data_IF_048680600156
#
_entry.id   IF_048680600156
#
_cell.length_a   1.000
_cell.length_b   1.000
_cell.length_c   1.000
_cell.angle_alpha   90.00
_cell.angle_beta   90.00
_cell.angle_gamma   90.00
#
_symmetry.space_group_name_H-M   'P 1'
#
loop_
_entity.id
_entity.type
_entity.pdbx_description
1 polymer ?
#
# COMPACT_ATOMS: atom_id res chain seq x y z
N UNK A 1 0.35 33.69 -44.51
CA UNK A 1 1.23 33.90 -43.56
C UNK A 1 0.67 32.81 -42.90
N UNK A 2 1.24 32.10 -42.37
CA UNK A 2 0.43 30.47 -41.72
C UNK A 2 0.97 30.52 -40.57
N UNK A 3 0.97 31.48 -39.54
CA UNK A 3 1.77 31.67 -37.90
C UNK A 3 1.08 29.77 -37.54
N UNK A 4 2.62 29.05 -37.54
CA UNK A 4 2.00 27.61 -36.34
C UNK A 4 2.57 27.91 -35.08
N UNK A 5 1.65 28.55 -34.10
CA UNK A 5 1.95 28.83 -32.71
C UNK A 5 2.39 27.30 -32.14
N UNK A 6 3.76 26.84 -31.91
CA UNK A 6 4.47 25.56 -30.91
C UNK A 6 3.61 25.62 -29.82
N UNK A 7 2.87 24.66 -29.70
CA UNK A 7 2.24 24.31 -28.18
C UNK A 7 3.42 23.12 -27.75
N UNK A 8 4.16 23.72 -26.54
CA UNK A 8 5.13 22.97 -26.25
C UNK A 8 4.52 21.72 -25.09
N UNK A 9 4.12 20.41 -25.24
CA UNK A 9 3.78 19.98 -24.35
C UNK A 9 4.60 19.91 -22.95
N UNK A 10 3.91 20.47 -22.11
CA UNK A 10 4.39 20.30 -20.81
C UNK A 10 4.92 18.88 -20.57
N UNK A 11 6.38 18.38 -20.16
CA UNK A 11 6.78 17.49 -20.24
C UNK A 11 5.95 16.62 -18.62
N UNK A 12 5.17 15.99 -18.56
CA UNK A 12 4.78 15.34 -17.29
C UNK A 12 6.42 13.99 -16.91
N UNK A 13 7.23 14.71 -16.15
CA UNK A 13 8.08 14.00 -15.39
C UNK A 13 7.51 13.28 -14.50
N UNK A 14 7.46 11.77 -14.67
CA UNK A 14 7.02 10.74 -14.36
C UNK A 14 8.10 10.62 -12.99
N UNK A 15 8.02 11.52 -11.84
CA UNK A 15 8.56 11.15 -10.80
C UNK A 15 9.55 9.62 -10.20
N UNK A 16 10.50 9.30 -10.61
CA UNK A 16 10.81 8.05 -10.33
C UNK A 16 10.73 8.06 -8.93
N UNK A 17 10.52 6.98 -7.97
CA UNK A 17 10.63 7.09 -6.84
C UNK A 17 11.90 6.94 -6.06
N UNK A 18 12.43 8.41 -5.83
CA UNK A 18 13.57 8.36 -4.82
C UNK A 18 13.55 7.52 -3.95
N UNK A 19 14.61 6.72 -3.84
CA UNK A 19 15.29 5.62 -2.87
C UNK A 19 15.34 6.90 -1.56
N UNK A 20 14.12 6.31 -0.76
CA UNK A 20 14.27 7.25 0.72
C UNK A 20 15.53 6.48 1.29
N UNK A 21 16.36 7.51 2.10
CA UNK A 21 17.38 6.91 2.88
C UNK A 21 16.63 6.90 4.14
N UNK A 22 16.91 5.61 5.24
CA UNK A 22 16.58 5.27 6.32
C UNK A 22 16.15 6.54 6.84
N UNK A 23 15.31 7.12 7.50
CA UNK A 23 15.03 8.19 7.65
C UNK A 23 14.83 8.55 9.28
N UNK A 24 16.45 8.45 10.21
CA UNK A 24 16.27 8.38 12.10
C UNK A 24 15.78 9.60 11.93
N UNK A 25 15.30 10.20 12.92
CA UNK A 25 14.17 11.16 13.74
C UNK A 25 14.83 11.23 14.98
N UNK A 26 16.12 12.40 15.40
CA UNK A 26 17.17 12.12 16.46
C UNK A 26 16.07 13.25 17.28
N UNK A 27 16.35 12.80 18.89
CA UNK A 27 15.38 13.88 19.90
C UNK A 27 16.90 13.43 21.13
N UNK A 28 17.09 15.20 20.80
CA UNK A 28 18.04 15.72 21.78
C UNK A 28 17.30 15.00 23.42
N UNK A 29 17.54 14.93 24.34
CA UNK A 29 17.41 14.33 25.21
C UNK A 29 18.04 15.65 26.66
N UNK A 30 16.91 16.11 27.39
CA UNK A 30 17.43 17.17 28.52
C UNK A 30 18.61 17.03 29.41
N UNK A 31 18.71 15.39 29.68
CA UNK A 31 20.09 15.07 30.37
C UNK A 31 21.30 14.75 29.54
N UNK A 32 21.07 15.56 28.07
CA UNK A 32 22.71 14.39 27.39
C UNK A 32 21.92 13.60 26.45
N UNK A 33 22.67 13.16 25.46
CA UNK A 33 22.52 11.76 24.21
C UNK A 33 20.86 12.48 23.59
N UNK A 34 20.94 11.58 22.81
CA UNK A 34 19.64 11.46 21.94
C UNK A 34 19.26 10.47 21.58
N UNK A 35 17.63 10.13 21.51
CA UNK A 35 16.69 9.17 21.26
C UNK A 35 16.89 9.12 19.66
N UNK A 36 16.49 8.25 19.14
CA UNK A 36 16.53 8.05 17.50
C UNK A 36 14.96 7.20 17.83
N UNK A 37 14.45 7.59 16.49
CA UNK A 37 13.08 6.85 16.41
C UNK A 37 13.21 6.57 15.01
N UNK A 38 12.91 5.90 14.23
CA UNK A 38 12.47 5.38 12.81
C UNK A 38 11.65 5.61 12.29
N UNK A 39 11.39 6.28 11.12
CA UNK A 39 10.02 6.71 10.81
C UNK A 39 9.95 5.37 9.94
N UNK A 40 8.64 4.79 9.57
CA UNK A 40 8.47 4.21 8.74
C UNK A 40 8.99 4.44 6.89
N UNK A 41 9.52 3.25 6.51
CA UNK A 41 10.02 4.25 5.09
C UNK A 41 9.02 4.43 3.80
N UNK A 42 8.24 4.49 4.32
CA UNK A 42 6.64 5.40 3.33
C UNK A 42 6.46 6.60 4.44
N UNK A 43 6.61 7.24 5.24
CA UNK A 43 6.45 8.14 5.59
C UNK A 43 7.41 9.29 5.18
N UNK A 44 6.33 10.26 4.19
CA UNK A 44 7.55 11.52 3.81
C UNK A 44 7.48 12.48 4.76
N UNK A 45 6.20 13.10 5.91
CA UNK A 45 6.65 14.30 6.90
C UNK A 45 7.81 14.61 7.43
N UNK A 46 8.62 15.72 7.16
CA UNK A 46 9.43 16.33 8.06
C UNK A 46 8.83 16.00 9.49
N UNK A 47 9.54 15.96 10.40
CA UNK A 47 9.24 15.67 11.93
C UNK A 47 9.93 17.21 12.63
N UNK A 48 11.00 17.41 12.19
CA UNK A 48 11.44 18.84 12.75
C UNK A 48 10.76 19.91 13.73
N UNK A 49 9.19 20.37 13.44
CA UNK A 49 8.90 20.72 13.92
C UNK A 49 8.04 20.29 14.76
N UNK A 50 7.58 19.20 14.74
CA UNK A 50 7.06 18.19 16.13
C UNK A 50 7.97 17.84 17.02
N UNK A 51 9.11 17.24 16.34
CA UNK A 51 10.29 17.44 17.80
C UNK A 51 10.85 19.09 18.66
N UNK A 52 10.59 19.95 18.05
CA UNK A 52 10.83 21.55 18.56
C UNK A 52 9.99 21.35 19.50
N UNK A 53 8.64 21.18 19.55
CA UNK A 53 7.21 21.02 20.18
C UNK A 53 7.06 20.01 21.04
N UNK A 54 8.19 19.20 21.29
CA UNK A 54 8.45 17.99 22.05
C UNK A 54 7.27 16.82 21.74
N UNK A 55 7.33 16.67 20.94
CA UNK A 55 5.63 15.90 20.65
C UNK A 55 6.98 14.37 20.72
N UNK A 56 6.55 13.13 21.59
CA UNK A 56 7.31 11.91 21.72
C UNK A 56 7.07 10.90 20.48
N UNK A 57 8.25 10.72 20.20
CA UNK A 57 8.22 10.14 19.22
C UNK A 57 7.11 8.64 18.70
N UNK A 58 7.13 8.25 19.67
CA UNK A 58 5.63 7.35 19.80
C UNK A 58 4.44 7.84 19.31
N UNK A 59 4.61 9.43 19.47
CA UNK A 59 3.44 10.21 19.57
C UNK A 59 3.09 11.01 17.62
N UNK A 60 4.42 10.46 16.72
CA UNK A 60 4.34 11.51 15.42
C UNK A 60 3.67 10.98 14.42
N UNK A 61 2.49 11.73 13.73
CA UNK A 61 1.64 11.68 12.38
C UNK A 61 2.42 11.01 11.41
N UNK A 62 2.47 10.01 10.99
CA UNK A 62 3.28 10.02 9.50
C UNK A 62 2.49 9.67 8.66
N UNK A 63 2.97 10.40 7.58
CA UNK A 63 2.16 10.70 6.37
C UNK A 63 2.93 10.36 4.93
N UNK A 64 2.43 9.99 4.18
CA UNK A 64 3.24 9.29 2.95
C UNK A 64 2.94 10.43 1.52
N UNK A 65 3.25 10.33 0.81
CA UNK A 65 3.53 11.42 -0.44
C UNK A 65 1.95 11.72 -0.74
N UNK A 66 1.07 12.44 -0.94
CA UNK A 66 -0.26 12.65 -1.80
C UNK A 66 -0.15 12.63 -2.97
N UNK A 67 -1.10 11.62 -3.01
CA UNK A 67 -1.82 10.95 -4.66
C UNK A 67 -3.31 12.05 -4.84
N UNK A 68 -3.03 13.16 -5.81
CA UNK A 68 -4.22 14.03 -5.70
C UNK A 68 -4.84 13.93 -7.97
N UNK A 69 -5.83 14.32 -7.74
CA UNK A 69 -6.68 14.53 -8.92
C UNK A 69 -6.98 15.86 -8.72
N UNK A 70 -5.88 16.64 -9.73
CA UNK A 70 -5.92 18.50 -9.80
C UNK A 70 -6.67 18.71 -10.84
N UNK A 71 -7.60 19.72 -10.99
CA UNK A 71 -7.83 20.46 -12.21
C UNK A 71 -6.99 21.87 -12.37
N UNK A 72 -6.47 22.40 -13.28
CA UNK A 72 -6.73 23.45 -13.21
C UNK A 72 -7.84 24.32 -14.14
N UNK A 73 -8.66 25.11 -13.50
CA UNK A 73 -9.53 26.01 -14.45
C UNK A 73 -9.44 27.41 -14.26
N UNK A 74 -9.11 28.35 -15.06
CA UNK A 74 -8.82 29.58 -15.28
C UNK A 74 -7.19 30.26 -14.51
N UNK A 75 -6.38 29.32 -14.33
CA UNK A 75 -5.22 29.61 -13.83
C UNK A 75 -4.83 29.04 -12.32
N UNK A 76 -6.28 28.59 -11.57
CA UNK A 76 -6.37 28.30 -10.04
C UNK A 76 -6.15 26.50 -10.13
N UNK A 77 -5.13 25.68 -9.92
CA UNK A 77 -4.86 24.40 -9.22
C UNK A 77 -6.42 24.28 -8.32
N UNK A 78 -7.04 22.80 -8.47
CA UNK A 78 -8.49 22.81 -7.47
C UNK A 78 -7.99 21.36 -7.45
N UNK A 79 -7.85 20.82 -6.13
CA UNK A 79 -7.32 19.27 -5.88
C UNK A 79 -9.48 19.17 -5.61
N UNK A 80 -9.74 17.49 -6.34
CA UNK A 80 -10.76 17.24 -6.02
C UNK A 80 -10.71 16.02 -5.38
N UNK A 81 -9.76 15.35 -5.05
CA UNK A 81 -9.71 14.12 -4.34
C UNK A 81 -7.49 14.44 -4.34
N UNK A 82 -7.83 14.12 -2.66
CA UNK A 82 -6.47 13.76 -2.53
C UNK A 82 -6.59 12.31 -1.53
N UNK A 83 -5.08 11.56 -1.52
CA UNK A 83 -5.87 10.05 -0.84
C UNK A 83 -3.94 10.00 -0.60
N UNK A 84 -3.19 9.71 0.69
CA UNK A 84 -2.13 9.24 1.13
C UNK A 84 -2.27 8.21 1.96
N UNK A 85 -1.13 7.21 2.28
CA UNK A 85 -0.88 6.83 3.09
C UNK A 85 -1.08 7.29 4.57
N UNK A 86 -1.30 6.96 5.78
CA UNK A 86 -1.70 7.94 7.07
C UNK A 86 -1.33 6.45 8.25
N UNK A 87 -0.81 7.11 9.17
CA UNK A 87 -0.73 6.14 10.06
C UNK A 87 -0.99 7.42 11.65
N UNK A 88 -1.93 7.23 12.35
CA UNK A 88 -2.14 8.04 13.46
C UNK A 88 -1.99 7.66 14.81
N UNK A 89 -1.08 8.03 15.94
CA UNK A 89 -0.68 7.11 16.88
C UNK A 89 -1.79 6.89 18.16
N UNK A 90 -2.75 7.77 17.94
CA UNK A 90 -4.02 7.70 19.03
C UNK A 90 -4.97 7.35 18.55
N UNK A 91 -5.13 6.78 16.67
CA UNK A 91 -6.39 6.28 16.43
C UNK A 91 -6.25 4.39 17.33
N UNK A 92 -6.62 4.42 18.72
CA UNK A 92 -6.46 2.74 19.15
C UNK A 92 -7.74 1.73 18.21
N UNK A 93 -8.65 2.13 17.20
CA UNK A 93 -9.47 1.33 16.46
C UNK A 93 -8.62 1.21 14.88
N UNK A 94 -7.78 2.06 14.83
CA UNK A 94 -7.02 1.76 13.72
C UNK A 94 -5.40 1.91 13.78
N UNK A 95 -4.59 0.96 13.92
CA UNK A 95 -3.02 1.23 14.97
C UNK A 95 -2.15 1.19 13.71
N UNK A 96 -2.78 0.41 12.46
CA UNK A 96 -1.83 -0.29 11.46
C UNK A 96 -2.11 0.92 10.30
N UNK A 97 -0.84 0.99 9.30
CA UNK A 97 -1.68 2.07 8.37
C UNK A 97 -2.63 2.21 7.88
N UNK A 98 -3.12 2.95 7.08
CA UNK A 98 -4.25 3.19 6.25
C UNK A 98 -4.25 4.43 4.92
N UNK A 99 -5.19 4.23 4.35
CA UNK A 99 -5.60 5.54 2.84
C UNK A 99 -6.62 6.25 3.54
N UNK A 100 -6.21 7.55 4.02
CA UNK A 100 -6.81 8.53 4.22
C UNK A 100 -7.50 9.48 3.08
N UNK A 101 -8.67 9.45 2.25
CA UNK A 101 -9.44 10.08 1.39
C UNK A 101 -9.90 11.47 1.98
N UNK A 102 -9.19 12.71 1.64
CA UNK A 102 -9.74 14.24 1.89
C UNK A 102 -10.24 14.59 0.76
N UNK A 103 -11.80 14.57 1.06
CA UNK A 103 -12.73 15.59 -0.06
C UNK A 103 -12.11 16.87 0.37
N UNK A 104 -11.19 17.18 -0.41
CA UNK A 104 -11.49 18.99 -0.82
C UNK A 104 -13.05 19.50 -1.21
N UNK A 105 -13.75 19.85 -0.32
CA UNK A 105 -15.08 20.49 -0.41
C UNK A 105 -15.08 21.88 -1.01
N UNK A 106 -15.79 21.85 -2.23
CA UNK A 106 -16.62 22.61 -2.71
C UNK A 106 -17.34 22.73 -4.69
N UNK A 107 -16.61 21.50 -4.92
CA UNK A 107 -16.66 21.77 -6.43
C UNK A 107 -17.27 20.52 -6.77
N UNK A 108 -18.82 20.49 -6.86
CA UNK A 108 -19.62 20.04 -8.10
C UNK A 108 -19.25 20.46 -9.75
N UNK A 109 -17.67 20.33 -9.97
CA UNK A 109 -17.42 21.09 -11.11
C UNK A 109 -17.73 20.38 -12.32
N UNK A 110 -19.06 20.56 -12.82
CA UNK A 110 -18.68 19.67 -14.20
C UNK A 110 -17.77 20.83 -14.99
N UNK A 111 -16.97 19.51 -15.54
CA UNK A 111 -15.86 19.29 -16.54
C UNK A 111 -16.75 19.42 -18.29
N UNK A 112 -16.67 21.45 -18.51
CA UNK A 112 -17.25 21.19 -19.69
C UNK A 112 -15.93 20.95 -20.81
N UNK A 113 -16.39 19.98 -21.76
CA UNK A 113 -15.65 19.32 -22.45
C UNK A 113 -16.25 19.50 -23.50
N UNK A 114 -15.69 20.67 -24.51
CA UNK A 114 -16.40 21.24 -26.21
C UNK A 114 -15.31 20.72 -26.94
N UNK A 115 -14.74 19.61 -26.99
CA UNK A 115 -14.77 18.88 -27.95
C UNK A 115 -14.07 17.15 -27.64
N UNK A 116 -13.98 16.52 -28.80
CA UNK A 116 -13.65 14.78 -28.74
C UNK A 116 -11.88 14.86 -27.60
N UNK A 117 -11.39 15.99 -28.09
CA UNK A 117 -10.46 15.89 -27.98
C UNK A 117 -9.81 16.37 -26.09
N UNK A 118 -10.68 16.99 -25.60
CA UNK A 118 -10.83 17.70 -24.43
C UNK A 118 -11.25 16.48 -23.55
N UNK A 119 -12.31 15.86 -23.85
CA UNK A 119 -13.00 14.92 -23.35
C UNK A 119 -11.60 13.51 -23.38
N UNK A 120 -10.89 13.04 -24.02
CA UNK A 120 -10.07 12.36 -24.19
C UNK A 120 -8.92 12.60 -23.07
N UNK A 121 -8.25 13.70 -23.02
CA UNK A 121 -7.60 14.17 -22.01
C UNK A 121 -7.90 14.12 -20.74
N UNK A 122 -9.36 14.45 -20.08
CA UNK A 122 -10.02 14.70 -19.10
C UNK A 122 -9.96 12.61 -18.93
N UNK A 123 -10.29 11.73 -20.00
CA UNK A 123 -9.94 10.17 -19.29
C UNK A 123 -8.73 10.02 -19.57
N UNK A 124 -7.60 10.59 -20.34
CA UNK A 124 -6.01 10.25 -20.04
C UNK A 124 -6.20 10.65 -18.18
N UNK A 125 -6.40 11.56 -17.66
CA UNK A 125 -6.12 12.38 -16.61
C UNK A 125 -6.62 11.19 -15.29
N UNK A 126 -8.09 10.90 -15.21
CA UNK A 126 -8.42 10.02 -14.91
C UNK A 126 -8.00 8.99 -14.57
N UNK A 127 -7.63 7.77 -15.61
CA UNK A 127 -6.63 6.82 -15.45
C UNK A 127 -5.67 6.76 -15.39
N UNK A 128 -4.70 7.79 -15.37
CA UNK A 128 -3.41 8.13 -14.47
C UNK A 128 -4.04 8.58 -13.56
N UNK A 129 -4.76 9.24 -12.37
CA UNK A 129 -5.43 8.99 -11.03
C UNK A 129 -5.70 7.17 -10.69
N UNK A 130 -6.42 6.78 -11.17
CA UNK A 130 -6.82 5.45 -10.72
C UNK A 130 -5.90 4.67 -11.42
N UNK A 131 -4.82 4.51 -12.00
CA UNK A 131 -3.56 4.25 -11.69
C UNK A 131 -2.49 4.30 -10.81
N UNK A 132 -2.34 5.64 -10.54
CA UNK A 132 -1.61 6.12 -9.25
C UNK A 132 -2.19 5.31 -7.68
N UNK A 133 -3.82 5.48 -7.95
CA UNK A 133 -4.59 4.75 -6.75
C UNK A 133 -4.15 3.46 -6.38
N UNK A 134 -3.89 2.58 -7.74
CA UNK A 134 -3.39 1.20 -7.52
C UNK A 134 -2.78 0.96 -6.82
N UNK A 135 -1.36 1.71 -7.64
CA UNK A 135 -0.04 1.89 -7.19
C UNK A 135 -0.16 2.52 -5.28
N UNK A 136 -1.02 3.02 -4.92
CA UNK A 136 -0.93 3.44 -3.77
C UNK A 136 -1.77 2.67 -2.82
N UNK A 137 -2.45 2.02 -3.45
CA UNK A 137 -3.09 0.54 -2.93
C UNK A 137 -1.69 -0.48 -2.69
N UNK A 138 -0.86 -1.08 -3.66
CA UNK A 138 0.08 -1.76 -3.56
C UNK A 138 0.97 -1.31 -2.50
N UNK A 139 1.82 -0.24 -2.40
CA UNK A 139 2.32 1.02 -1.52
C UNK A 139 1.93 0.49 0.30
N UNK A 140 0.19 0.31 -0.01
CA UNK A 140 -0.54 0.45 1.58
C UNK A 140 -0.33 -1.24 1.88
N UNK A 141 -0.27 -2.36 0.97
CA UNK A 141 -0.10 -3.42 1.24
C UNK A 141 1.03 -3.82 1.68
N UNK A 142 2.66 -3.47 1.15
CA UNK A 142 3.44 -3.36 1.45
C UNK A 142 3.53 -2.84 3.04
N UNK A 143 3.56 -1.57 3.15
CA UNK A 143 3.31 -1.12 4.40
C UNK A 143 2.98 -2.01 5.63
N UNK A 144 1.76 -2.31 5.89
CA UNK A 144 0.94 -3.33 6.30
C UNK A 144 1.44 -4.49 6.51
N UNK A 145 2.47 -5.15 5.73
CA UNK A 145 3.46 -5.89 5.93
C UNK A 145 4.46 -5.91 6.25
N UNK A 146 5.00 -4.98 6.28
CA UNK A 146 5.95 -4.32 7.23
C UNK A 146 6.09 -4.07 8.46
N UNK A 147 4.94 -3.16 8.97
CA UNK A 147 4.17 -3.59 10.02
C UNK A 147 3.98 -4.76 11.05
N UNK A 148 3.09 -5.03 10.33
CA UNK A 148 2.83 -7.13 11.06
C UNK A 148 4.39 -7.15 11.38
N UNK A 149 5.59 -7.33 10.38
CA UNK A 149 6.29 -7.61 10.24
C UNK A 149 7.10 -7.65 11.94
N UNK A 150 6.98 -6.14 12.20
CA UNK A 150 7.57 -5.61 13.50
C UNK A 150 6.96 -6.22 14.52
N UNK A 151 5.45 -5.92 14.41
CA UNK A 151 4.74 -6.53 15.27
C UNK A 151 4.91 -8.15 15.81
N UNK A 152 4.91 -8.46 15.08
CA UNK A 152 5.43 -10.45 15.08
C UNK A 152 6.56 -10.44 15.47
N UNK A 153 7.43 -9.77 15.29
CA UNK A 153 9.02 -10.04 15.60
C UNK A 153 9.55 -11.78 16.98
N UNK A 154 8.78 -11.11 17.79
CA UNK A 154 8.85 -11.89 19.29
C UNK A 154 7.94 -13.11 19.10
N UNK A 155 7.01 -13.17 18.34
CA UNK A 155 5.70 -14.07 18.23
C UNK A 155 6.44 -15.47 17.63
N UNK A 156 5.80 -16.78 18.11
CA UNK A 156 6.67 -17.76 17.68
C UNK A 156 5.55 -18.99 16.43
N UNK A 157 4.61 -18.00 16.25
CA UNK A 157 3.53 -18.37 15.67
C UNK A 157 2.98 -16.76 14.88
N UNK A 158 3.89 -16.26 14.10
CA UNK A 158 3.46 -14.74 13.06
C UNK A 158 2.11 -14.83 12.64
N UNK A 159 2.00 -16.12 11.68
CA UNK A 159 0.25 -16.12 11.12
C UNK A 159 -0.31 -16.07 11.92
N UNK A 160 -0.49 -16.17 12.98
CA UNK A 160 -1.76 -16.20 14.55
C UNK A 160 -2.40 -15.05 14.94
N UNK A 161 -1.51 -14.06 14.21
CA UNK A 161 -1.60 -12.53 14.12
C UNK A 161 -2.56 -11.85 13.05
N UNK A 162 -2.60 -12.66 11.92
CA UNK A 162 -3.01 -12.26 11.00
C UNK A 162 -4.66 -12.87 10.82
N UNK A 163 -5.22 -11.61 10.58
CA UNK A 163 -6.91 -11.95 9.99
C UNK A 163 -7.49 -12.16 8.69
N UNK A 164 -8.33 -12.15 8.73
CA UNK A 164 -9.19 -12.74 7.01
C UNK A 164 -8.77 -11.00 6.17
N UNK A 165 -8.75 -10.21 6.56
CA UNK A 165 -8.48 -8.81 5.93
C UNK A 165 -7.69 -9.04 5.13
N UNK A 166 -6.23 -9.41 6.20
CA UNK A 166 -5.03 -9.29 6.26
C UNK A 166 -4.52 -10.39 4.61
N UNK A 167 -5.33 -11.37 4.70
CA UNK A 167 -4.98 -12.62 4.00
C UNK A 167 -5.52 -12.06 2.48
N UNK A 168 -6.39 -10.92 2.31
CA UNK A 168 -7.09 -10.59 1.21
C UNK A 168 -6.14 -9.29 0.53
N UNK A 169 -5.26 -8.77 1.79
CA UNK A 169 -4.75 -7.46 1.39
C UNK A 169 -3.47 -7.68 1.18
N UNK A 170 -2.28 -8.32 2.14
CA UNK A 170 -1.15 -8.36 2.10
C UNK A 170 -0.83 -9.12 0.85
N UNK A 171 0.69 -8.71 0.68
CA UNK A 171 1.59 -8.98 -0.54
C UNK A 171 1.71 -10.92 -0.54
N UNK A 172 1.19 -11.74 -1.38
CA UNK A 172 1.68 -12.80 -1.79
C UNK A 172 2.91 -13.21 -1.11
N UNK A 173 4.20 -12.99 -1.59
CA UNK A 173 5.13 -12.92 -1.29
C UNK A 173 5.67 -13.20 0.46
N UNK A 174 4.48 -11.93 1.16
CA UNK A 174 4.92 -12.06 2.30
C UNK A 174 4.19 -13.05 3.27
N UNK A 175 3.17 -13.08 2.63
CA UNK A 175 2.06 -14.41 3.51
C UNK A 175 2.82 -15.54 3.28
N UNK A 176 3.17 -16.41 2.23
CA UNK A 176 3.92 -17.41 1.60
C UNK A 176 5.48 -17.48 2.74
N UNK A 177 5.70 -16.17 3.22
CA UNK A 177 6.70 -16.29 4.16
C UNK A 177 6.37 -16.73 5.50
N UNK A 178 5.49 -15.67 5.72
CA UNK A 178 5.08 -15.66 7.22
C UNK A 178 4.08 -17.39 7.35
N UNK A 179 3.98 -17.80 6.38
CA UNK A 179 2.90 -19.42 6.56
C UNK A 179 4.17 -20.01 6.77
N UNK A 180 5.60 -19.92 6.01
CA UNK A 180 6.45 -21.01 6.03
C UNK A 180 6.19 -22.16 4.95
N UNK A 181 5.40 -21.16 3.90
CA UNK A 181 5.01 -22.27 2.43
C UNK A 181 6.53 -22.59 1.58
N UNK A 182 6.53 -23.56 1.43
CA UNK A 182 7.30 -23.96 0.30
C UNK A 182 7.11 -24.49 -1.09
N UNK A 183 7.29 -23.17 -2.08
CA UNK A 183 6.86 -23.34 -3.37
C UNK A 183 7.65 -24.48 -4.35
N UNK A 184 6.54 -25.14 -4.84
CA UNK A 184 7.04 -26.41 -5.71
C UNK A 184 6.36 -27.06 -6.83
N UNK A 185 6.70 -26.84 -7.68
CA UNK A 185 6.51 -26.57 -9.48
C UNK A 185 6.55 -28.21 -10.04
N UNK A 186 5.34 -28.84 -10.08
CA UNK A 186 5.08 -30.32 -10.33
C UNK A 186 3.86 -30.40 -11.42
N UNK A 187 4.51 -31.52 -12.48
CA UNK A 187 3.42 -31.66 -13.06
C UNK A 187 1.93 -32.41 -12.84
N UNK A 188 2.09 -32.71 -11.15
CA UNK A 188 0.40 -33.37 -10.90
C UNK A 188 0.72 -32.26 -9.05
N UNK A 189 -0.40 -31.93 -9.41
CA UNK A 189 -0.28 -30.98 -7.75
C UNK A 189 -1.08 -31.74 -6.46
N UNK A 190 -1.92 -32.87 -7.62
CA UNK A 190 -2.98 -34.02 -6.42
C UNK A 190 -3.91 -33.39 -6.29
N UNK A 191 -4.37 -32.46 -7.27
CA UNK A 191 -5.81 -31.99 -6.88
C UNK A 191 -6.30 -32.18 -7.90
N UNK A 192 -7.79 -31.51 -8.43
CA UNK A 192 -8.33 -31.18 -9.68
C UNK A 192 -8.07 -29.20 -9.65
N UNK A 193 -6.99 -28.52 -9.83
CA UNK A 193 -6.62 -27.90 -9.37
C UNK A 193 -4.97 -27.23 -9.95
N UNK A 194 -5.06 -26.29 -11.01
CA UNK A 194 -3.76 -25.93 -11.13
C UNK A 194 -2.74 -25.42 -10.10
N UNK A 195 -3.34 -25.35 -9.08
CA UNK A 195 -2.24 -25.50 -7.34
C UNK A 195 -3.47 -25.58 -6.45
N UNK A 196 -2.16 -26.38 -5.48
CA UNK A 196 -2.87 -26.98 -4.20
C UNK A 196 -1.67 -26.66 -3.14
N UNK A 197 -2.70 -26.39 -1.97
CA UNK A 197 -1.92 -26.18 -0.38
C UNK A 197 -2.20 -27.35 0.00
N UNK A 198 -0.88 -27.60 0.65
CA UNK A 198 -0.56 -28.89 1.77
C UNK A 198 -0.28 -28.66 3.16
N UNK A 199 -0.42 -29.20 4.07
CA UNK A 199 -0.05 -29.07 5.94
C UNK A 199 -0.64 -27.99 6.26
N UNK A 200 0.59 -27.99 7.52
CA UNK A 200 0.00 -27.06 8.32
C UNK A 200 1.32 -26.06 8.08
N UNK A 201 1.27 -24.32 9.08
CA UNK A 201 1.81 -23.26 9.06
C UNK A 201 3.46 -23.38 9.41
N UNK A 202 4.38 -23.50 8.79
CA UNK A 202 5.52 -23.38 9.31
C UNK A 202 5.99 -24.67 8.67
N UNK A 203 5.29 -25.29 8.16
CA UNK A 203 5.69 -26.81 7.08
C UNK A 203 4.73 -26.81 5.46
N UNK A 204 4.00 -25.99 5.15
CA UNK A 204 3.38 -25.66 4.40
C UNK A 204 3.90 -25.90 2.99
N UNK A 205 3.53 -26.84 1.81
CA UNK A 205 3.73 -26.62 0.59
C UNK A 205 2.42 -26.48 -0.10
N UNK A 206 3.24 -25.61 -1.21
CA UNK A 206 2.41 -25.22 -2.47
C UNK A 206 3.08 -25.60 -3.41
N UNK A 207 1.95 -26.56 -4.11
CA UNK A 207 2.66 -27.15 -5.45
C UNK A 207 1.58 -26.29 -6.79
N UNK A 208 2.53 -26.56 -7.90
CA UNK A 208 2.31 -25.25 -8.97
C UNK A 208 2.41 -26.37 -9.80
N UNK A 209 1.63 -26.10 -10.88
CA UNK A 209 2.00 -26.03 -12.39
C UNK A 209 3.21 -25.37 -12.82
N UNK A 210 4.44 -26.00 -13.87
CA UNK A 210 4.81 -25.20 -14.21
C UNK A 210 4.66 -24.15 -15.12
N UNK A 211 3.81 -23.85 -15.77
CA UNK A 211 2.96 -23.08 -17.11
C UNK A 211 1.97 -22.22 -16.54
N UNK A 212 1.93 -21.90 -14.97
CA UNK A 212 0.52 -21.28 -14.59
C UNK A 212 1.37 -19.54 -15.00
N UNK A 213 0.64 -18.61 -14.99
CA UNK A 213 0.76 -17.30 -14.92
C UNK A 213 1.09 -16.78 -13.57
N UNK A 214 1.94 -15.89 -13.62
CA UNK A 214 2.32 -15.54 -12.17
C UNK A 214 0.90 -14.78 -11.46
N UNK A 215 0.13 -13.81 -11.91
CA UNK A 215 -1.16 -13.12 -11.47
C UNK A 215 -1.98 -14.76 -11.15
N UNK A 216 -2.19 -15.57 -12.01
CA UNK A 216 -3.12 -16.49 -11.44
C UNK A 216 -2.65 -17.13 -10.53
N UNK A 217 -1.32 -17.47 -10.37
CA UNK A 217 -0.63 -18.07 -8.68
C UNK A 217 -0.59 -17.31 -7.72
N UNK A 218 -0.61 -16.57 -8.05
CA UNK A 218 -1.01 -15.28 -6.16
C UNK A 218 -2.95 -15.42 -6.12
N UNK A 219 -3.42 -15.35 -7.10
CA UNK A 219 -5.18 -15.27 -7.15
C UNK A 219 -5.06 -17.05 -6.65
N UNK A 220 -4.79 -18.04 -6.68
CA UNK A 220 -4.79 -19.24 -6.60
C UNK A 220 -4.33 -19.42 -5.19
N UNK A 221 -3.06 -18.86 -5.04
CA UNK A 221 -2.61 -19.28 -3.67
C UNK A 221 -3.35 -18.49 -2.14
N UNK A 222 -3.87 -17.03 -2.79
CA UNK A 222 -4.86 -16.44 -2.11
C UNK A 222 -6.14 -17.34 -1.57
N UNK A 223 -6.57 -17.78 -2.59
CA UNK A 223 -8.26 -18.12 -2.15
C UNK A 223 -8.04 -19.60 -1.56
N UNK A 224 -6.44 -20.12 -1.54
CA UNK A 224 -6.31 -21.60 -0.89
C UNK A 224 -5.70 -21.46 0.36
N UNK A 225 -4.80 -20.31 1.14
CA UNK A 225 -5.05 -19.95 2.14
C UNK A 225 -6.21 -19.58 3.16
N UNK A 226 -6.80 -18.16 2.64
CA UNK A 226 -8.57 -18.14 2.77
C UNK A 226 -8.90 -19.42 2.89
N UNK A 227 -8.81 -20.58 2.48
CA UNK A 227 -9.59 -21.60 2.42
C UNK A 227 -9.40 -22.32 3.79
N UNK A 228 -8.34 -22.37 3.65
CA UNK A 228 -7.24 -22.96 5.01
C UNK A 228 -7.63 -22.15 6.26
N UNK A 229 -7.66 -21.15 6.04
CA UNK A 229 -7.92 -20.26 7.40
C UNK A 229 -9.84 -20.05 7.91
N UNK A 230 -10.31 -20.54 6.71
CA UNK A 230 -11.66 -20.59 6.98
C UNK A 230 -12.17 -22.21 7.98
N UNK A 231 -11.49 -23.20 7.32
CA UNK A 231 -11.81 -24.28 7.86
C UNK A 231 -11.10 -24.39 9.43
N UNK A 232 -10.02 -23.86 9.15
CA UNK A 232 -9.51 -23.34 10.49
C UNK A 232 -10.56 -22.84 11.59
N UNK A 233 -10.63 -21.34 11.65
CA UNK A 233 -11.60 -21.18 12.27
C UNK A 233 -13.14 -21.70 12.63
N UNK A 234 -13.49 -22.51 11.58
CA UNK A 234 -14.74 -23.13 12.06
C UNK A 234 -14.38 -24.45 12.62
N UNK A 235 -13.24 -25.17 12.56
CA UNK A 235 -12.79 -25.59 13.75
C UNK A 235 -12.09 -26.03 15.25
N UNK A 236 -12.28 -24.49 15.39
CA UNK A 236 -11.80 -24.09 16.38
C UNK A 236 -13.10 -23.45 17.42
N UNK A 237 -14.43 -23.62 16.83
CA UNK A 237 -15.67 -23.53 17.72
C UNK A 237 -16.59 -24.17 18.24
N UNK A 238 -16.33 -25.68 17.89
CA UNK A 238 -16.63 -26.70 18.57
C UNK A 238 -15.82 -26.97 19.76
#
# INVERSE_FOLDING_TARGET
>A
MTDTVAVTPETFTAQEPASVPDRMVTYPLRVGGFLAAECPTWCTTDHSDDIERGIAPVDLLHQGDKVHLGYGIDGLKQSILEARIQQFPFDDDQPAPYVEFVPEGSTAVALYCHSRLELDEQIRLVRAHLNSLIELGDRLAEAQAVDHATQSRNYARPWELLDRTDLQSLPIAYLLKVFGVTVAEVEDTGRKAVLALYGEPGSMELRVYPDVPQLLREDETRRALLGWYDAKSAAGRD
#
